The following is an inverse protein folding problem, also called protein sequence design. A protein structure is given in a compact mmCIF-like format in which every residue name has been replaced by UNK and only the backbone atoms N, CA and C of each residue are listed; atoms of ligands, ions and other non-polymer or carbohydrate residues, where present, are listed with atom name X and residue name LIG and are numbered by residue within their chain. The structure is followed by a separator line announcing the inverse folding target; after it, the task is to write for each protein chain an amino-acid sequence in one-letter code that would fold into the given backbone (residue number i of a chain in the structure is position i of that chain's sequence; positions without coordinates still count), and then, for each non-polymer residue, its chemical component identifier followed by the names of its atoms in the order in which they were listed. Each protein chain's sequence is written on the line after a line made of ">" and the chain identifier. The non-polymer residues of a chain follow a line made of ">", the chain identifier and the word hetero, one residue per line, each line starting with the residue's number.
data_IF_849920624234
#
_entry.id   IF_849920624234
#
_cell.length_a   1.000
_cell.length_b   1.000
_cell.length_c   1.000
_cell.angle_alpha   90.00
_cell.angle_beta   90.00
_cell.angle_gamma   90.00
#
_symmetry.space_group_name_H-M   'P 1'
#
loop_
_entity.id
_entity.type
_entity.pdbx_description
1 polymer ?
#
# COMPACT_ATOMS: atom_id res chain seq x y z
N UNK A 1 17.29 -16.79 17.18
CA UNK A 1 18.04 -15.43 17.85
C UNK A 1 18.08 -14.50 16.73
N UNK A 2 18.21 -13.51 17.01
CA UNK A 2 17.93 -12.20 16.09
C UNK A 2 19.42 -12.02 15.47
N UNK A 3 19.41 -11.80 14.14
CA UNK A 3 20.98 -11.19 13.46
C UNK A 3 21.37 -9.93 14.56
N UNK A 4 22.57 -9.69 14.07
CA UNK A 4 23.34 -8.63 14.54
C UNK A 4 22.66 -7.30 14.01
N UNK A 5 22.34 -6.03 14.66
CA UNK A 5 22.09 -5.28 13.80
C UNK A 5 21.37 -5.29 13.14
N UNK A 6 19.93 -6.28 13.62
CA UNK A 6 18.65 -6.45 13.10
C UNK A 6 17.66 -6.54 13.69
N UNK A 7 16.39 -5.94 13.53
CA UNK A 7 14.98 -6.07 14.08
C UNK A 7 13.68 -6.13 13.20
N UNK A 8 12.97 -6.98 13.80
CA UNK A 8 11.36 -7.31 12.88
C UNK A 8 11.13 -6.19 12.22
N UNK A 9 10.65 -6.23 11.30
CA UNK A 9 9.87 -4.90 10.78
C UNK A 9 8.14 -5.14 11.09
N UNK A 10 7.77 -3.75 11.91
CA UNK A 10 6.33 -4.12 12.51
C UNK A 10 5.35 -3.71 11.05
N UNK A 11 5.89 -4.40 9.54
CA UNK A 11 5.02 -4.01 8.21
C UNK A 11 4.99 -5.75 7.41
N UNK A 12 6.29 -6.22 8.08
CA UNK A 12 6.43 -7.44 6.97
C UNK A 12 6.66 -8.81 7.94
N UNK A 13 7.19 -8.25 9.00
CA UNK A 13 7.99 -9.16 10.15
C UNK A 13 9.56 -9.86 9.80
N UNK A 14 9.56 -8.86 8.44
CA UNK A 14 11.04 -9.64 8.20
C UNK A 14 12.21 -8.98 8.72
N UNK A 15 13.60 -9.14 8.73
CA UNK A 15 14.49 -9.17 9.60
C UNK A 15 15.12 -7.85 8.52
N UNK A 16 15.27 -5.85 9.17
CA UNK A 16 15.39 -4.77 9.00
C UNK A 16 16.21 -4.73 9.92
N UNK A 17 17.39 -3.46 9.25
CA UNK A 17 18.31 -3.00 9.73
C UNK A 17 17.44 -2.05 11.40
N UNK A 18 18.21 -1.90 12.63
CA UNK A 18 17.45 -1.23 13.45
C UNK A 18 17.58 -0.07 13.25
N UNK A 19 17.88 0.88 12.15
CA UNK A 19 18.34 1.81 12.25
C UNK A 19 16.60 1.89 11.29
N UNK A 20 15.84 1.16 10.73
CA UNK A 20 14.56 1.17 10.12
C UNK A 20 13.80 1.33 10.90
N UNK A 21 13.36 0.72 12.21
CA UNK A 21 12.39 0.50 12.84
C UNK A 21 11.37 1.51 13.11
N UNK A 22 11.77 2.61 13.79
CA UNK A 22 11.28 3.94 13.49
C UNK A 22 10.93 4.72 12.77
N UNK A 23 12.03 4.57 11.87
CA UNK A 23 11.70 5.38 10.56
C UNK A 23 10.00 5.15 9.99
N UNK A 24 9.31 5.98 9.54
CA UNK A 24 8.62 6.34 8.99
C UNK A 24 8.11 5.98 7.51
N UNK A 25 6.97 5.52 7.17
CA UNK A 25 6.93 4.54 5.74
C UNK A 25 6.66 5.88 4.70
N UNK A 26 7.07 6.17 3.47
CA UNK A 26 6.16 6.57 2.34
C UNK A 26 4.96 5.70 1.99
N UNK A 27 3.99 6.60 1.91
CA UNK A 27 2.49 6.21 1.35
C UNK A 27 2.52 6.39 -0.16
N UNK A 28 2.86 5.90 -1.41
CA UNK A 28 3.56 6.48 -2.69
C UNK A 28 2.13 6.06 -3.51
N UNK A 29 1.54 6.99 -4.22
CA UNK A 29 0.05 6.39 -5.15
C UNK A 29 0.60 6.85 -6.53
N UNK A 30 0.44 5.32 -6.72
CA UNK A 30 0.94 4.74 -8.31
C UNK A 30 -0.37 5.07 -9.11
N UNK A 31 -0.06 5.18 -10.42
CA UNK A 31 -1.51 4.97 -11.46
C UNK A 31 -1.41 3.34 -12.06
N UNK A 32 -2.44 2.86 -12.42
CA UNK A 32 -2.23 1.21 -13.40
C UNK A 32 -2.28 1.94 -14.63
N UNK A 33 -2.48 2.78 -15.46
CA UNK A 33 -2.62 3.01 -17.06
C UNK A 33 -1.33 2.52 -17.59
N UNK A 34 -1.72 1.76 -18.37
CA UNK A 34 -0.12 1.23 -19.38
C UNK A 34 0.86 1.47 -20.02
N UNK A 35 0.19 3.49 -20.59
CA UNK A 35 1.15 4.01 -20.80
C UNK A 35 2.20 4.72 -19.94
N UNK A 36 1.53 4.56 -18.78
CA UNK A 36 2.51 5.03 -17.67
C UNK A 36 4.10 3.89 -16.78
N UNK A 37 3.96 2.73 -17.39
CA UNK A 37 4.68 2.06 -17.44
C UNK A 37 5.90 1.73 -17.58
N UNK A 38 6.54 0.99 -17.42
CA UNK A 38 7.38 0.62 -15.68
C UNK A 38 6.91 1.75 -14.88
N UNK A 39 6.68 1.00 -13.71
CA UNK A 39 6.59 1.99 -12.34
C UNK A 39 8.19 1.96 -11.54
N UNK A 40 8.54 2.42 -11.30
CA UNK A 40 10.22 2.66 -10.13
C UNK A 40 9.46 2.94 -8.73
N UNK A 41 10.19 1.94 -7.77
CA UNK A 41 10.46 2.13 -6.49
C UNK A 41 9.52 0.75 -6.18
N UNK A 42 9.19 -0.05 -7.03
CA UNK A 42 8.02 -1.33 -6.54
C UNK A 42 9.21 -2.52 -5.58
N UNK A 43 10.23 -2.14 -5.99
CA UNK A 43 11.14 -3.34 -4.57
C UNK A 43 10.92 -3.11 -3.50
N UNK A 44 10.69 -1.85 -3.43
CA UNK A 44 10.88 -1.43 -2.03
C UNK A 44 9.45 -1.31 -1.22
N UNK A 45 8.39 -2.00 -1.97
CA UNK A 45 6.83 -2.27 -0.99
C UNK A 45 6.91 -3.21 -0.24
N UNK A 46 6.68 -2.52 1.24
CA UNK A 46 6.09 -3.82 1.95
C UNK A 46 4.84 -4.14 1.67
N UNK A 47 3.58 -2.86 2.06
CA UNK A 47 2.30 -3.22 1.61
C UNK A 47 1.87 -2.58 0.13
N UNK A 48 1.36 -3.05 -0.41
CA UNK A 48 0.29 -2.72 -1.95
C UNK A 48 -0.74 -2.79 -1.73
N UNK A 49 -1.73 -1.25 -1.74
CA UNK A 49 -2.76 -1.28 -1.91
C UNK A 49 -3.28 -1.20 -3.44
N UNK A 50 -4.40 -1.89 -3.80
CA UNK A 50 -5.33 -1.32 -5.00
C UNK A 50 -7.14 -1.25 -4.29
N UNK A 51 -7.49 -0.31 -5.13
CA UNK A 51 -8.91 0.48 -4.56
C UNK A 51 -9.25 1.13 -5.98
N UNK A 52 -10.63 0.72 -6.53
CA UNK A 52 -11.42 1.80 -7.59
C UNK A 52 -11.12 2.95 -7.18
N UNK A 53 -11.44 3.55 -8.71
CA UNK A 53 -11.70 4.75 -8.50
C UNK A 53 -12.62 5.08 -9.88
N UNK A 54 -12.84 6.54 -10.58
CA UNK A 54 -13.56 6.74 -10.99
C UNK A 54 -13.61 5.67 -12.40
N UNK A 55 -14.85 6.16 -12.94
CA UNK A 55 -14.89 4.86 -14.14
C UNK A 55 -14.81 3.46 -14.62
N UNK A 56 -14.50 3.21 -13.32
CA UNK A 56 -13.81 1.24 -13.45
C UNK A 56 -12.42 1.11 -13.34
N UNK A 57 -11.69 2.75 -13.28
CA UNK A 57 -10.33 2.44 -12.77
C UNK A 57 -9.62 2.16 -11.88
N UNK A 58 -8.90 1.99 -11.26
CA UNK A 58 -8.20 1.26 -10.31
C UNK A 58 -6.70 2.70 -10.15
N UNK A 59 -6.68 2.49 -8.56
CA UNK A 59 -5.35 3.32 -8.20
C UNK A 59 -4.35 2.68 -7.01
N UNK A 60 -2.89 2.50 -7.54
CA UNK A 60 -2.44 1.51 -6.20
C UNK A 60 -1.50 2.63 -5.27
N UNK A 61 -1.62 2.33 -4.35
CA UNK A 61 -0.55 2.94 -3.33
C UNK A 61 0.31 2.11 -2.53
N UNK A 62 1.46 2.21 -2.70
CA UNK A 62 2.49 1.19 -1.97
C UNK A 62 2.97 2.42 -0.38
N UNK A 63 3.04 1.79 0.66
CA UNK A 63 3.79 1.29 1.70
C UNK A 63 5.40 1.15 1.72
N UNK A 64 6.23 2.46 1.83
CA UNK A 64 7.37 1.64 1.65
C UNK A 64 8.61 2.25 3.04
N UNK A 65 8.80 1.62 3.84
CA UNK A 65 9.68 2.03 5.00
C UNK A 65 10.83 2.46 4.34
N UNK A 66 11.75 0.81 3.70
CA UNK A 66 13.30 1.42 3.26
C UNK A 66 13.20 1.92 2.25
N UNK A 67 13.39 3.81 2.28
CA UNK A 67 12.85 4.52 0.83
C UNK A 67 14.12 5.44 0.89
N UNK A 68 14.69 5.28 1.36
CA UNK A 68 16.23 6.96 1.64
C UNK A 68 17.12 6.61 0.59
N UNK A 69 17.12 5.48 -0.42
CA UNK A 69 18.33 5.11 -0.94
C UNK A 69 17.46 4.85 -2.84
N UNK A 70 16.55 5.75 -2.54
CA UNK A 70 15.64 5.27 -4.29
C UNK A 70 15.99 6.43 -5.53
N UNK A 71 16.79 5.90 -6.50
CA UNK A 71 17.12 6.98 -7.58
C UNK A 71 15.83 7.87 -8.17
N UNK A 72 14.56 6.70 -8.40
CA UNK A 72 13.73 6.95 -8.98
C UNK A 72 12.11 6.59 -8.32
N UNK A 73 11.25 7.40 -7.68
CA UNK A 73 9.79 6.60 -7.50
C UNK A 73 8.94 7.27 -8.47
N UNK A 74 8.25 6.63 -9.01
CA UNK A 74 6.53 7.02 -9.32
C UNK A 74 6.89 6.44 -11.04
N UNK A 75 5.95 6.64 -12.11
CA UNK A 75 4.99 7.91 -11.87
C UNK A 75 3.89 8.25 -10.74
N UNK A 76 4.16 9.40 -10.56
CA UNK A 76 3.20 9.24 -9.12
C UNK A 76 1.60 9.90 -9.96
N UNK A 77 0.62 9.49 -8.60
CA UNK A 77 -0.94 10.16 -9.24
C UNK A 77 -1.79 10.67 -8.39
N UNK A 78 -2.60 10.94 -8.79
CA UNK A 78 -3.42 11.44 -7.79
C UNK A 78 -4.08 10.85 -6.43
N UNK A 79 -4.08 11.36 -5.43
CA UNK A 79 -4.72 10.93 -4.03
C UNK A 79 -6.71 10.39 -4.29
N UNK A 80 -7.17 10.02 -3.21
CA UNK A 80 -8.30 10.17 -2.80
C UNK A 80 -8.54 10.33 -1.49
N UNK A 81 -9.64 10.17 -1.06
CA UNK A 81 -9.76 10.44 0.28
C UNK A 81 -9.64 9.44 1.08
N UNK A 82 -10.09 8.11 0.88
CA UNK A 82 -9.99 6.48 1.20
C UNK A 82 -8.64 6.09 1.25
N UNK A 83 -7.72 6.69 0.15
CA UNK A 83 -6.54 6.06 0.32
C UNK A 83 -5.62 7.08 1.46
N UNK A 84 -5.99 8.27 1.55
CA UNK A 84 -5.78 8.67 2.71
C UNK A 84 -5.78 8.26 4.21
N UNK A 85 -6.96 7.84 4.25
CA UNK A 85 -7.38 6.81 5.76
C UNK A 85 -6.71 5.53 5.75
N UNK A 86 -6.66 4.77 4.29
CA UNK A 86 -6.10 3.27 4.72
C UNK A 86 -4.24 4.00 4.56
N UNK A 87 -3.85 5.03 4.37
CA UNK A 87 -2.45 5.46 4.78
C UNK A 87 -1.90 5.90 6.00
N UNK A 88 -2.97 6.62 6.83
CA UNK A 88 -3.07 6.94 8.47
C UNK A 88 -2.71 5.58 9.15
N UNK A 89 -2.87 4.31 9.08
CA UNK A 89 -2.48 3.41 9.93
C UNK A 89 -0.90 2.87 9.74
N UNK A 90 -0.19 3.91 9.25
CA UNK A 90 1.03 3.83 9.22
C UNK A 90 2.09 4.78 9.74
N UNK A 91 1.09 5.87 10.27
CA UNK A 91 1.62 7.21 10.13
C UNK A 91 2.28 7.78 8.91
N UNK A 92 2.22 7.75 7.56
CA UNK A 92 2.88 7.66 6.79
C UNK A 92 3.63 9.59 6.37
N UNK A 93 4.42 9.51 5.18
CA UNK A 93 4.61 10.80 4.56
C UNK A 93 4.09 10.66 3.38
N UNK A 94 2.93 11.38 3.04
CA UNK A 94 1.97 10.97 1.77
C UNK A 94 2.56 11.32 0.70
N UNK A 95 2.98 11.10 -0.76
CA UNK A 95 2.86 11.20 -1.87
C UNK A 95 2.52 10.93 -2.87
N UNK A 96 2.01 12.12 -3.33
CA UNK A 96 1.21 12.18 -4.52
C UNK A 96 1.17 13.21 -5.45
N UNK A 97 0.45 13.50 -6.61
CA UNK A 97 0.10 14.39 -7.34
C UNK A 97 -0.90 14.87 -7.91
N UNK A 98 -1.54 15.84 -6.80
CA UNK A 98 -3.41 16.51 -7.03
C UNK A 98 -3.91 15.02 -6.25
N UNK A 99 -5.21 15.68 -6.92
CA UNK A 99 -6.42 14.87 -6.14
C UNK A 99 -8.15 15.92 -6.35
N UNK A 100 -9.34 15.45 -6.44
CA UNK A 100 -10.30 16.26 -6.21
C UNK A 100 -10.61 16.99 -4.88
N UNK A 101 -9.90 18.14 -4.90
CA UNK A 101 -9.64 19.02 -4.31
C UNK A 101 -11.24 19.10 -3.13
N UNK A 102 -12.09 18.95 -3.85
CA UNK A 102 -13.35 18.84 -3.35
C UNK A 102 -13.70 18.02 -1.80
N UNK A 103 -13.11 16.98 -2.49
CA UNK A 103 -12.72 15.90 -1.48
C UNK A 103 -11.55 15.37 -0.63
N UNK A 104 -10.71 15.81 -0.91
CA UNK A 104 -9.56 15.65 -0.13
C UNK A 104 -9.13 16.63 0.81
N UNK A 105 -9.12 17.44 0.54
CA UNK A 105 -8.54 18.48 1.03
C UNK A 105 -9.06 18.88 2.42
N UNK A 106 -10.31 18.77 2.73
CA UNK A 106 -9.56 18.78 4.21
C UNK A 106 -9.33 17.67 5.68
N UNK A 107 -9.15 16.93 4.60
CA UNK A 107 -7.98 15.73 5.20
C UNK A 107 -6.95 16.15 5.24
N UNK A 108 -6.18 16.06 3.84
CA UNK A 108 -5.21 16.43 3.96
C UNK A 108 -4.31 17.76 4.43
N UNK A 109 -5.12 18.73 4.52
CA UNK A 109 -4.92 19.62 5.42
C UNK A 109 -5.02 19.53 6.98
N UNK A 110 -5.42 18.79 7.41
CA UNK A 110 -5.74 18.62 8.99
C UNK A 110 -3.78 18.38 9.43
N UNK A 111 -3.69 19.55 10.63
CA UNK A 111 -2.21 19.12 10.51
C UNK A 111 -1.63 18.12 11.54
N UNK A 112 -2.13 17.21 11.32
CA UNK A 112 -1.92 15.70 11.67
C UNK A 112 -1.71 14.75 10.49
N UNK A 113 -1.88 15.42 9.17
CA UNK A 113 -1.69 14.45 8.15
C UNK A 113 -0.29 15.55 7.29
N UNK A 114 0.52 14.48 6.68
CA UNK A 114 2.27 15.38 6.19
C UNK A 114 1.67 14.34 4.96
N UNK A 115 1.87 15.52 3.76
CA UNK A 115 1.89 15.23 2.78
C UNK A 115 2.93 16.12 2.07
N UNK A 116 3.39 15.09 0.66
CA UNK A 116 4.12 15.91 -0.43
C UNK A 116 2.99 15.75 -2.00
N UNK A 117 2.90 17.26 -2.43
CA UNK A 117 2.17 17.22 -3.52
C UNK A 117 2.25 17.69 -4.91
N UNK A 118 2.99 17.01 -5.89
CA UNK A 118 3.62 17.42 -6.85
C UNK A 118 3.13 18.48 -7.64
N UNK A 119 1.28 18.67 -7.35
CA UNK A 119 0.84 19.72 -8.00
C UNK A 119 0.93 21.14 -7.09
N UNK A 120 1.07 21.05 -5.77
CA UNK A 120 1.16 22.20 -4.88
C UNK A 120 -0.23 22.56 -4.51
N UNK A 121 -0.44 23.96 -4.01
CA UNK A 121 -1.40 24.40 -3.74
C UNK A 121 -1.95 24.08 -2.68
N UNK A 122 -4.09 24.17 -2.98
CA UNK A 122 -4.61 23.85 -1.90
C UNK A 122 -4.32 22.27 -1.14
N UNK A 123 -3.69 21.74 -1.47
CA UNK A 123 -3.64 20.02 -0.94
C UNK A 123 -2.90 19.72 -0.78
N UNK A 124 -1.63 20.65 -0.61
CA UNK A 124 -0.44 20.62 0.17
C UNK A 124 0.86 21.22 -0.72
N UNK A 125 2.32 21.56 -0.21
CA UNK A 125 3.06 21.92 -1.19
C UNK A 125 3.94 20.96 -1.52
N UNK A 126 4.57 21.25 -2.69
CA UNK A 126 5.38 20.25 -3.37
C UNK A 126 6.99 20.24 -3.22
N UNK A 127 7.69 21.44 -2.32
CA UNK A 127 8.67 21.73 -2.04
C UNK A 127 10.29 21.31 -2.75
N UNK A 128 9.65 21.59 -4.07
CA UNK A 128 10.26 21.61 -5.53
C UNK A 128 10.65 19.82 -5.46
N UNK A 129 9.61 18.69 -4.70
CA UNK A 129 9.82 17.10 -4.92
C UNK A 129 10.07 16.43 -5.76
N UNK A 130 9.91 17.14 -6.57
CA UNK A 130 8.94 16.20 -8.06
C UNK A 130 9.57 16.68 -9.52
N UNK A 131 9.99 16.03 -10.55
CA UNK A 131 10.36 16.22 -11.77
C UNK A 131 9.55 15.40 -12.57
N UNK A 132 10.27 15.88 -13.98
CA UNK A 132 9.17 15.03 -15.52
C UNK A 132 10.31 14.58 -16.24
N UNK A 133 10.13 13.37 -17.04
CA UNK A 133 10.33 12.73 -17.70
C UNK A 133 9.52 12.28 -18.72
N UNK A 134 9.93 12.27 -20.09
CA UNK A 134 9.53 11.85 -20.75
C UNK A 134 9.83 11.60 -22.17
N UNK A 135 10.80 10.68 -21.98
CA UNK A 135 11.33 9.71 -22.87
C UNK A 135 10.78 9.21 -24.33
N UNK A 136 9.61 9.02 -24.14
CA UNK A 136 8.84 8.72 -25.06
C UNK A 136 7.87 9.20 -25.75
N UNK A 137 7.32 10.37 -25.25
CA UNK A 137 6.13 11.57 -25.70
C UNK A 137 4.73 11.01 -25.09
N UNK A 138 4.85 10.37 -24.38
CA UNK A 138 3.64 9.93 -23.57
C UNK A 138 3.03 11.55 -23.34
N UNK A 139 1.61 11.66 -22.75
CA UNK A 139 1.03 11.76 -22.07
C UNK A 139 1.34 13.16 -21.03
N UNK A 140 1.43 14.02 -20.32
CA UNK A 140 2.13 14.87 -19.26
C UNK A 140 1.89 14.02 -17.87
N UNK A 141 0.81 13.28 -17.89
CA UNK A 141 0.37 12.63 -16.64
C UNK A 141 1.12 11.59 -16.08
N UNK A 142 1.70 11.13 -16.96
CA UNK A 142 1.98 9.92 -16.89
C UNK A 142 4.17 9.96 -16.41
N UNK A 143 4.51 11.01 -16.67
CA UNK A 143 5.83 11.54 -16.78
C UNK A 143 6.24 12.64 -15.15
N UNK A 144 5.46 12.28 -13.85
CA UNK A 144 5.74 13.00 -13.07
C UNK A 144 6.52 11.97 -11.68
N UNK A 145 7.86 11.96 -11.67
CA UNK A 145 8.62 11.13 -10.58
C UNK A 145 8.97 12.18 -9.65
N UNK A 146 9.88 11.54 -8.14
CA UNK A 146 10.32 11.64 -7.46
C UNK A 146 11.64 10.70 -7.23
N UNK A 147 12.95 11.63 -6.44
CA UNK A 147 13.88 10.35 -5.62
C UNK A 147 13.95 10.37 -3.98
N UNK A 148 14.30 9.83 -3.61
CA UNK A 148 14.72 9.81 -2.02
C UNK A 148 15.25 11.41 -1.61
N UNK A 149 16.31 11.47 -2.43
CA UNK A 149 16.74 13.05 -2.02
C UNK A 149 16.07 14.23 -1.91
N UNK A 150 15.22 14.10 -3.42
CA UNK A 150 14.79 15.16 -3.38
C UNK A 150 13.30 14.78 -1.94
N UNK A 151 12.69 13.64 -1.67
CA UNK A 151 12.29 13.44 -0.66
C UNK A 151 12.51 14.10 0.53
N UNK A 152 13.34 13.63 0.80
CA UNK A 152 14.34 13.82 2.00
C UNK A 152 14.47 15.30 2.25
N UNK A 153 14.95 16.28 1.18
CA UNK A 153 15.10 17.00 1.20
C UNK A 153 13.52 18.09 1.84
N UNK A 154 12.52 17.94 0.87
CA UNK A 154 11.28 18.04 0.94
C UNK A 154 10.99 17.91 2.95
N UNK A 155 11.11 16.88 3.67
CA UNK A 155 11.15 16.72 4.71
C UNK A 155 11.69 17.61 5.54
N UNK A 156 12.73 17.62 5.02
CA UNK A 156 13.62 19.08 6.27
C UNK A 156 12.95 20.47 5.91
N UNK A 157 12.61 20.71 4.67
CA UNK A 157 11.69 22.07 4.84
C UNK A 157 10.51 22.41 5.19
N UNK A 158 9.32 21.40 4.78
CA UNK A 158 8.06 20.94 6.03
C UNK A 158 8.34 21.16 6.87
N UNK A 159 9.76 20.81 7.89
CA UNK A 159 9.74 20.74 9.34
C UNK A 159 8.98 18.77 9.39
N UNK A 160 9.33 18.10 8.62
CA UNK A 160 8.43 16.46 8.78
C UNK A 160 9.38 15.95 9.37
N UNK A 161 9.32 14.80 10.57
CA UNK A 161 10.08 14.23 11.30
C UNK A 161 9.94 12.85 9.64
N UNK A 162 11.26 12.39 10.41
CA UNK A 162 11.23 10.76 9.75
C UNK A 162 11.25 9.66 10.00
N UNK A 163 11.02 9.95 11.41
CA UNK A 163 10.86 8.72 12.64
C UNK A 163 9.06 9.21 12.93
N UNK A 164 8.42 7.63 13.18
CA UNK A 164 6.97 7.88 14.11
C UNK A 164 6.70 8.70 14.94
N UNK A 165 5.98 9.50 14.77
CA UNK A 165 5.54 10.44 15.99
C UNK A 165 4.73 10.38 17.39
N UNK A 166 5.09 10.52 18.21
CA UNK A 166 4.68 10.11 19.47
C UNK A 166 3.36 10.73 19.78
N UNK A 167 3.05 12.27 18.84
CA UNK A 167 1.66 12.80 19.28
C UNK A 167 0.32 12.30 18.45
N UNK A 168 0.75 11.33 17.99
CA UNK A 168 -0.53 10.50 17.04
C UNK A 168 -0.16 9.19 16.80
N UNK A 169 0.74 8.67 16.67
CA UNK A 169 1.31 7.50 16.62
C UNK A 169 2.09 6.22 17.89
N UNK A 170 2.10 7.25 18.69
CA UNK A 170 2.47 6.62 20.52
C UNK A 170 1.80 4.76 20.16
N UNK A 171 0.62 4.70 20.34
CA UNK A 171 0.13 3.60 20.56
C UNK A 171 0.38 2.78 19.92
N UNK A 172 1.06 2.52 18.54
CA UNK A 172 1.25 1.86 17.45
C UNK A 172 2.60 1.59 17.07
N UNK A 173 3.62 2.39 17.03
CA UNK A 173 4.79 2.61 17.01
C UNK A 173 5.74 1.38 17.15
N UNK A 174 5.64 0.79 18.46
CA UNK A 174 6.47 -0.42 18.65
C UNK A 174 5.34 -1.46 18.95
N UNK A 175 4.33 -1.76 17.89
CA UNK A 175 3.65 -3.20 17.56
C UNK A 175 3.94 -3.50 15.91
N UNK A 176 3.50 -4.59 16.03
CA UNK A 176 3.75 -5.02 14.55
C UNK A 176 1.94 -4.59 14.31
N UNK A 177 1.76 -4.04 12.35
CA UNK A 177 0.91 -3.60 12.19
C UNK A 177 0.00 -4.79 12.20
N UNK A 178 -0.03 -6.00 11.48
CA UNK A 178 -0.70 -7.77 11.89
C UNK A 178 0.10 -8.47 12.71
N UNK A 179 -0.70 -9.42 13.02
CA UNK A 179 -0.27 -10.59 13.70
C UNK A 179 0.34 -11.15 12.48
N UNK A 180 2.03 -11.58 13.36
CA UNK A 180 2.42 -12.64 12.20
C UNK A 180 2.97 -13.96 12.92
N UNK A 181 3.18 -15.06 12.18
CA UNK A 181 3.75 -16.13 12.28
C UNK A 181 5.29 -15.81 12.44
N UNK A 182 5.61 -16.79 13.22
CA UNK A 182 8.03 -16.81 13.34
C UNK A 182 7.53 -17.20 11.51
N UNK A 183 8.96 -16.95 11.44
CA UNK A 183 9.09 -17.40 10.00
C UNK A 183 9.61 -18.95 9.31
N UNK A 184 9.86 -19.48 10.91
CA UNK A 184 10.02 -20.69 10.77
C UNK A 184 8.76 -21.72 10.84
N UNK A 185 7.71 -21.04 11.23
CA UNK A 185 6.33 -21.74 11.14
C UNK A 185 5.31 -21.01 10.63
N UNK A 186 5.33 -21.31 9.21
CA UNK A 186 4.34 -20.95 7.82
C UNK A 186 2.47 -21.36 8.67
N UNK A 187 1.96 -20.05 8.77
CA UNK A 187 0.37 -20.48 8.74
C UNK A 187 0.30 -20.98 7.01
N UNK A 188 -0.30 -22.14 7.27
CA UNK A 188 -0.74 -23.21 5.90
C UNK A 188 -1.88 -23.20 5.47
N UNK A 189 -2.43 -22.05 6.73
CA UNK A 189 -4.22 -22.26 6.84
C UNK A 189 -4.75 -23.93 7.01
N UNK A 190 -4.03 -24.90 7.16
CA UNK A 190 -4.82 -26.03 7.45
C UNK A 190 -5.68 -26.66 8.60
N UNK A 191 -5.12 -25.89 9.57
CA UNK A 191 -6.17 -25.91 10.83
C UNK A 191 -7.58 -25.26 10.80
N UNK A 192 -8.15 -24.59 9.42
CA UNK A 192 -9.16 -24.32 9.16
C UNK A 192 -10.05 -25.60 8.52
N UNK A 193 -9.48 -27.02 8.06
CA UNK A 193 -9.97 -27.83 7.02
C UNK A 193 -10.56 -27.42 5.89
N UNK A 194 -11.96 -27.79 5.87
CA UNK A 194 -12.80 -27.17 4.58
C UNK A 194 -13.11 -26.62 4.20
N UNK A 195 -12.93 -25.62 5.46
CA UNK A 195 -12.80 -23.56 4.76
C UNK A 195 -12.20 -23.53 4.30
N UNK A 196 -10.89 -23.98 4.26
CA UNK A 196 -9.35 -23.53 3.43
C UNK A 196 -9.88 -23.89 1.84
N UNK A 197 -10.18 -23.09 0.79
CA UNK A 197 -10.30 -23.48 -0.11
C UNK A 197 -8.87 -23.43 -1.04
N UNK A 198 -8.55 -23.94 -1.91
CA UNK A 198 -7.47 -23.76 -2.94
C UNK A 198 -7.36 -22.76 -3.79
N UNK A 199 -6.40 -21.82 -4.03
CA UNK A 199 -6.25 -20.52 -4.32
C UNK A 199 -5.21 -20.39 -4.68
N UNK A 200 -4.35 -21.02 -5.97
CA UNK A 200 -2.59 -21.15 -6.13
C UNK A 200 -3.59 -20.12 -7.28
N UNK A 201 -4.17 -20.01 -8.05
CA UNK A 201 -4.31 -18.54 -9.46
C UNK A 201 -5.14 -17.66 -8.91
N UNK A 202 -5.21 -16.44 -8.90
CA UNK A 202 -6.07 -15.28 -8.23
C UNK A 202 -6.17 -14.40 -9.58
N UNK A 203 -7.90 -14.54 -9.99
CA UNK A 203 -8.10 -13.50 -10.98
C UNK A 203 -8.93 -12.24 -10.36
N UNK A 204 -8.77 -11.02 -10.35
CA UNK A 204 -9.45 -10.24 -9.84
C UNK A 204 -10.43 -8.87 -11.23
N UNK A 205 -10.20 -9.35 -12.55
CA UNK A 205 -10.49 -9.07 -13.54
C UNK A 205 -11.74 -8.61 -13.88
N UNK A 206 -12.70 -9.48 -12.78
CA UNK A 206 -14.33 -8.62 -12.73
C UNK A 206 -14.25 -7.22 -11.44
N UNK A 207 -13.85 -7.33 -10.79
CA UNK A 207 -13.19 -6.31 -9.90
C UNK A 207 -13.03 -5.14 -10.35
N UNK A 208 -11.94 -5.57 -11.03
CA UNK A 208 -10.72 -4.31 -11.65
C UNK A 208 -10.88 -4.67 -13.15
N UNK A 209 -11.55 -4.16 -13.92
CA UNK A 209 -11.78 -4.35 -15.48
C UNK A 209 -10.67 -3.92 -16.23
N UNK A 210 -10.40 -2.81 -15.56
CA UNK A 210 -8.89 -1.90 -16.84
C UNK A 210 -7.58 -2.60 -16.59
N UNK A 211 -7.66 -3.00 -15.81
CA UNK A 211 -5.75 -3.44 -15.53
C UNK A 211 -5.81 -5.07 -15.05
N UNK A 212 -6.77 -5.67 -15.25
CA UNK A 212 -7.10 -6.94 -15.16
C UNK A 212 -6.06 -7.76 -14.05
N UNK A 213 -6.07 -7.71 -12.60
CA UNK A 213 -5.31 -8.04 -12.27
C UNK A 213 -5.11 -9.48 -11.51
N UNK A 214 -4.34 -10.18 -11.96
CA UNK A 214 -4.06 -11.44 -11.74
C UNK A 214 -2.85 -12.14 -10.88
N UNK A 215 -2.90 -13.00 -10.29
CA UNK A 215 -1.60 -13.34 -9.37
C UNK A 215 -1.64 -15.23 -9.57
N UNK A 216 -0.32 -15.50 -9.65
CA UNK A 216 0.12 -16.97 -9.64
C UNK A 216 0.89 -17.07 -8.50
N UNK A 217 0.22 -18.49 -7.57
CA UNK A 217 1.39 -18.76 -6.78
C UNK A 217 2.25 -19.73 -6.99
N UNK A 218 3.42 -19.50 -6.52
CA UNK A 218 4.76 -20.26 -6.50
C UNK A 218 4.88 -21.15 -4.97
N UNK A 219 4.58 -22.16 -5.19
CA UNK A 219 5.34 -23.03 -3.95
C UNK A 219 6.81 -23.10 -3.59
N UNK A 220 7.76 -22.96 -4.65
CA UNK A 220 8.84 -22.88 -4.02
C UNK A 220 9.42 -21.99 -3.37
N UNK A 221 9.26 -20.55 -3.51
CA UNK A 221 9.42 -19.48 -2.58
C UNK A 221 7.82 -19.42 -2.15
N UNK A 222 7.27 -19.84 -2.04
CA UNK A 222 5.75 -19.26 -1.64
C UNK A 222 5.26 -17.75 -1.38
N UNK A 223 5.27 -17.39 -2.70
CA UNK A 223 4.94 -16.00 -3.14
C UNK A 223 3.74 -15.76 -4.31
N UNK A 224 2.71 -15.17 -4.31
CA UNK A 224 1.45 -14.50 -5.21
C UNK A 224 2.04 -14.08 -6.43
N UNK A 225 2.41 -13.56 -7.69
CA UNK A 225 3.38 -13.17 -8.70
C UNK A 225 2.22 -12.27 -9.10
N UNK A 226 2.11 -11.20 -9.22
CA UNK A 226 1.38 -10.53 -10.04
C UNK A 226 1.47 -10.06 -11.24
N UNK A 227 0.00 -10.46 -12.04
CA UNK A 227 0.26 -9.84 -13.22
C UNK A 227 -1.04 -8.48 -13.40
N UNK A 228 -0.60 -7.01 -14.20
CA UNK A 228 -1.77 -6.71 -14.96
C UNK A 228 -1.45 -6.38 -16.37
N UNK A 229 -2.45 -6.57 -16.55
CA UNK A 229 -2.91 -6.32 -19.02
C UNK A 229 -2.39 -7.76 -19.12
N UNK A 230 -2.07 -8.73 -18.60
CA UNK A 230 -1.75 -10.17 -19.07
C UNK A 230 0.05 -10.00 -18.95
N UNK A 231 0.26 -9.05 -18.49
CA UNK A 231 2.09 -9.17 -18.26
C UNK A 231 2.18 -8.72 -16.70
N UNK A 232 3.45 -9.49 -16.51
CA UNK A 232 4.26 -9.47 -15.23
C UNK A 232 4.26 -8.10 -14.68
N UNK A 233 3.35 -7.53 -13.85
CA UNK A 233 4.22 -5.92 -13.04
C UNK A 233 5.36 -5.99 -12.43
N UNK A 234 6.67 -5.19 -12.76
CA UNK A 234 8.21 -5.09 -12.67
C UNK A 234 8.02 -3.92 -12.53
N UNK A 235 9.41 -3.57 -11.59
CA UNK A 235 10.15 -2.44 -11.33
C UNK A 235 11.16 -2.02 -12.86
N UNK A 236 10.59 -1.11 -12.72
CA UNK A 236 11.33 -0.35 -13.48
C UNK A 236 13.18 -0.67 -13.92
N UNK A 237 13.54 -0.25 -12.67
CA UNK A 237 14.87 -0.65 -12.11
C UNK A 237 15.48 -1.79 -12.22
N UNK A 238 14.95 -2.80 -11.76
CA UNK A 238 15.67 -3.71 -11.53
C UNK A 238 14.90 -4.82 -12.39
N UNK A 239 13.71 -4.96 -12.83
CA UNK A 239 13.25 -6.12 -14.10
C UNK A 239 12.33 -7.12 -12.85
N UNK A 240 12.28 -6.96 -11.51
CA UNK A 240 11.77 -7.51 -10.30
C UNK A 240 10.36 -7.62 -10.39
N UNK A 241 9.59 -8.73 -10.37
CA UNK A 241 7.74 -9.18 -10.84
C UNK A 241 7.46 -8.80 -9.52
N UNK A 242 6.24 -7.70 -9.05
CA UNK A 242 6.04 -7.85 -7.52
C UNK A 242 5.26 -9.26 -7.38
N UNK A 243 5.84 -9.85 -6.07
CA UNK A 243 5.36 -10.48 -5.51
C UNK A 243 4.98 -10.46 -3.73
N UNK A 244 4.10 -11.23 -3.31
CA UNK A 244 3.24 -11.21 -2.24
C UNK A 244 3.51 -12.49 -1.09
N UNK A 245 3.67 -12.70 -0.27
CA UNK A 245 3.40 -13.47 0.80
C UNK A 245 2.09 -13.52 0.91
N UNK A 246 1.28 -12.47 1.12
CA UNK A 246 -0.10 -12.94 1.50
C UNK A 246 -0.75 -11.66 1.04
N UNK A 247 -2.29 -12.01 0.69
CA UNK A 247 -3.04 -11.39 0.05
C UNK A 247 -4.24 -11.00 0.65
N UNK A 248 -5.40 -9.90 1.15
CA UNK A 248 -6.03 -9.49 1.64
C UNK A 248 -7.30 -8.58 1.07
N UNK A 249 -7.74 -9.88 0.38
CA UNK A 249 -9.29 -9.14 0.25
C UNK A 249 -10.09 -8.47 0.87
N UNK A 250 -10.46 -6.96 0.98
CA UNK A 250 -11.44 -6.33 1.81
C UNK A 250 -12.79 -5.51 1.03
N UNK A 251 -13.51 -6.42 0.83
CA UNK A 251 -14.80 -5.75 0.46
C UNK A 251 -15.78 -4.36 1.69
N UNK A 252 -15.68 -3.18 1.06
CA UNK A 252 -16.35 -2.16 1.82
C UNK A 252 -17.32 -1.60 0.75
N UNK A 253 -18.55 -1.28 1.51
CA UNK A 253 -19.62 -0.24 0.93
C UNK A 253 -18.71 0.87 0.24
N UNK A 254 -19.61 1.22 -0.99
CA UNK A 254 -18.77 2.23 -1.45
C UNK A 254 -20.32 2.59 -2.29
N UNK A 255 -19.95 4.25 -2.60
CA UNK A 255 -21.13 5.06 -3.30
C UNK A 255 -20.58 5.93 -4.38
N UNK A 256 -21.34 6.58 -5.45
CA UNK A 256 -20.66 7.43 -6.35
C UNK A 256 -21.51 8.31 -5.41
N UNK A 257 -20.15 9.04 -5.61
CA UNK A 257 -20.77 10.87 -4.83
C UNK A 257 -21.20 11.72 -5.40
N UNK A 258 -20.83 11.94 -6.83
CA UNK A 258 -21.50 13.11 -7.91
C UNK A 258 -21.30 12.65 -9.25
N UNK A 259 -22.11 13.25 -10.00
CA UNK A 259 -22.06 13.23 -11.52
C UNK A 259 -20.79 12.82 -12.22
N UNK A 260 -19.19 13.19 -11.67
CA UNK A 260 -17.67 13.43 -12.48
C UNK A 260 -17.90 11.68 -12.15
N UNK A 261 -18.39 10.73 -11.23
CA UNK A 261 -18.54 9.44 -10.68
C UNK A 261 -17.12 9.03 -9.48
N UNK A 262 -17.02 10.19 -8.83
CA UNK A 262 -16.10 10.00 -7.56
C UNK A 262 -16.64 9.20 -6.78
N UNK A 263 -15.88 8.44 -6.21
CA UNK A 263 -16.16 7.35 -5.28
C UNK A 263 -15.98 7.68 -3.90
N UNK A 264 -16.57 7.31 -3.00
CA UNK A 264 -16.55 7.21 -1.70
C UNK A 264 -16.84 6.05 -0.82
N UNK A 265 -15.37 5.61 -0.30
CA UNK A 265 -15.34 4.23 0.35
C UNK A 265 -15.59 4.16 1.84
N UNK A 266 -16.45 3.43 2.36
CA UNK A 266 -16.80 3.10 4.18
C UNK A 266 -14.81 2.54 4.51
N UNK A 267 -14.21 3.42 5.23
CA UNK A 267 -13.04 3.06 5.38
C UNK A 267 -13.17 2.70 7.12
N UNK A 268 -14.01 3.17 7.61
CA UNK A 268 -13.85 3.11 8.86
C UNK A 268 -15.69 1.98 9.10
N UNK A 269 -15.56 1.16 9.92
CA UNK A 269 -16.13 -0.09 9.68
C UNK A 269 -16.47 -1.52 10.51
N UNK A 270 -16.94 -2.09 10.76
CA UNK A 270 -17.08 -3.29 11.50
C UNK A 270 -18.17 -4.52 10.56
N UNK A 271 -17.29 -5.32 10.79
CA UNK A 271 -18.17 -7.08 10.63
C UNK A 271 -18.10 -6.91 8.73
N UNK A 272 -17.51 -6.43 8.40
CA UNK A 272 -17.90 -6.54 6.64
C UNK A 272 -16.82 -7.74 6.19
N UNK A 273 -17.19 -8.74 4.96
CA UNK A 273 -16.32 -9.82 4.56
C UNK A 273 -15.17 -9.72 3.81
N UNK A 274 -14.13 -10.00 4.30
CA UNK A 274 -13.37 -10.05 3.30
C UNK A 274 -12.68 -11.58 2.68
N UNK A 275 -11.13 -11.50 2.46
CA UNK A 275 -10.81 -12.85 2.16
C UNK A 275 -8.81 -12.32 2.73
N UNK A 276 -8.58 -14.08 3.18
CA UNK A 276 -7.06 -13.95 3.27
C UNK A 276 -6.56 -15.19 2.68
N UNK A 277 -5.73 -14.91 1.82
CA UNK A 277 -5.10 -15.69 0.66
C UNK A 277 -3.85 -15.42 1.33
N UNK A 278 -3.34 -17.17 1.64
CA UNK A 278 -1.10 -17.12 1.68
C UNK A 278 -1.29 -18.99 1.40
N UNK A 279 -0.21 -18.99 1.39
CA UNK A 279 0.65 -20.64 1.00
C UNK A 279 -0.61 -21.63 0.06
N UNK A 280 -1.00 -20.52 -1.05
CA UNK A 280 -2.14 -21.10 -1.76
C UNK A 280 -3.74 -21.49 -1.83
N UNK A 281 -3.85 -21.32 -0.56
CA UNK A 281 -5.31 -21.24 -0.11
C UNK A 281 -5.31 -19.95 0.36
N UNK A 282 -6.87 -20.27 0.95
CA UNK A 282 -7.91 -18.85 0.84
C UNK A 282 -9.07 -19.12 2.11
N UNK A 283 -8.60 -18.39 2.54
CA UNK A 283 -9.97 -18.52 3.76
C UNK A 283 -11.00 -17.13 4.03
N UNK A 284 -12.19 -17.40 4.31
CA UNK A 284 -13.25 -16.14 4.64
C UNK A 284 -12.91 -15.77 5.90
N UNK A 285 -12.96 -14.16 5.86
CA UNK A 285 -12.18 -13.91 7.24
C UNK A 285 -13.76 -11.61 7.34
N UNK A 286 -13.88 -11.28 8.36
CA UNK A 286 -14.38 -10.09 8.17
C UNK A 286 -13.16 -9.26 8.75
N UNK A 287 -13.64 -8.14 8.39
CA UNK A 287 -12.23 -6.64 8.88
C UNK A 287 -13.06 -5.85 10.06
N UNK A 288 -12.60 -5.09 10.79
CA UNK A 288 -12.52 -3.40 11.10
C UNK A 288 -11.89 -2.55 11.48
N UNK A 289 -12.36 -1.49 11.08
CA UNK A 289 -11.07 -0.01 11.32
C UNK A 289 -12.14 0.58 11.96
N UNK A 290 -11.87 1.37 13.48
CA UNK A 290 -12.23 2.02 14.49
C UNK A 290 -12.02 3.84 14.41
N UNK A 291 -10.33 3.55 13.86
CA UNK A 291 -10.20 4.80 13.95
C UNK A 291 -8.73 5.16 12.96
N UNK A 292 -8.63 6.42 12.82
CA UNK A 292 -7.82 6.54 12.06
C UNK A 292 -6.37 6.21 11.73
N UNK A 293 -5.82 5.86 12.66
CA UNK A 293 -4.19 5.72 12.73
C UNK A 293 -4.58 4.19 13.81
N UNK A 294 -5.42 3.52 13.91
CA UNK A 294 -5.54 2.19 14.18
C UNK A 294 -5.59 1.19 13.41
N UNK A 295 -4.61 0.12 13.10
CA UNK A 295 -4.82 -0.57 12.08
C UNK A 295 -6.48 -1.08 11.86
N UNK A 296 -6.52 -1.81 10.52
CA UNK A 296 -7.63 -2.42 9.88
C UNK A 296 -6.99 -4.09 10.90
N UNK A 297 -8.20 -4.43 11.22
CA UNK A 297 -8.21 -6.11 11.88
C UNK A 297 -8.52 -7.05 11.32
N UNK A 298 -8.35 -7.80 10.74
CA UNK A 298 -9.29 -9.06 10.01
C UNK A 298 -9.28 -10.40 11.25
N UNK A 299 -10.37 -10.93 10.87
CA UNK A 299 -11.05 -11.79 12.06
C UNK A 299 -11.26 -13.11 11.56
N UNK A 300 -11.14 -14.38 11.57
CA UNK A 300 -11.70 -15.40 10.96
C UNK A 300 -12.94 -15.65 11.76
N UNK A 301 -13.82 -16.60 11.09
CA UNK A 301 -15.03 -17.40 11.53
C UNK A 301 -15.23 -17.39 12.49
N UNK A 302 -13.98 -17.52 13.72
CA UNK A 302 -14.29 -18.23 14.95
C UNK A 302 -14.33 -16.57 15.59
N UNK A 303 -14.24 -15.35 15.03
CA UNK A 303 -13.81 -14.21 15.63
C UNK A 303 -12.23 -14.13 16.34
N UNK A 304 -11.57 -14.94 16.14
CA UNK A 304 -9.83 -14.57 16.54
C UNK A 304 -9.29 -14.23 14.83
N UNK A 305 -8.32 -13.21 15.53
CA UNK A 305 -7.70 -12.28 14.76
C UNK A 305 -6.53 -13.49 13.84
N UNK A 306 -6.82 -12.91 12.56
CA UNK A 306 -5.66 -13.87 11.50
C UNK A 306 -4.50 -13.51 12.32
N UNK A 307 -3.70 -14.55 11.42
CA UNK A 307 -2.07 -14.15 11.60
C UNK A 307 -1.18 -14.45 10.10
N UNK A 308 -0.61 -13.44 9.85
CA UNK A 308 -0.05 -13.25 8.41
C UNK A 308 1.42 -14.21 8.52
N UNK A 309 1.61 -14.68 7.46
CA UNK A 309 3.12 -14.92 6.95
C UNK A 309 3.89 -14.06 7.19
N UNK A 310 5.30 -14.24 8.22
CA UNK A 310 6.42 -13.14 7.22
C UNK A 310 6.91 -12.99 6.18
N UNK A 311 6.56 -11.23 5.37
CA UNK A 311 6.61 -11.24 4.22
C UNK A 311 5.69 -9.92 3.57
N UNK A 312 5.74 -9.63 2.14
CA UNK A 312 4.95 -8.23 1.98
C UNK A 312 3.70 -8.88 2.02
N UNK A 313 2.85 -8.11 2.35
CA UNK A 313 1.21 -7.84 2.03
C UNK A 313 0.73 -7.37 1.01
N UNK A 314 -0.32 -7.68 0.45
CA UNK A 314 -1.16 -7.19 -1.02
C UNK A 314 -2.30 -7.02 -0.39
#
# INVERSE_FOLDING_TARGET
>A
EAPEGKVRSQLTNEWIDEDLYDQRPLAVMYPINKEGMPQYGYDKIDIFYEILEEDGMSRQMAIMKDWKDLDKIGNIRSIRDYFVYAALEYDPIIVHFGGPVVYVKDILTRSDVQNINGVGGELGDSYDAFFRENPDGRASEHTAYTKSELLLKACDTAGFQLNYRDDVFADYKDKSHYQFTEASNKNTLEQYGDKAVPAESLDFSAAYPHDIPTFEYHADDHLYYRSIYGEPQKDGTTGTQLAFENVLVQWTYYEVRDDNGYLAFRMHDKTHDGMFITEGKMIHVTWEKDSDYGPTRYYDDNGDEITLNTGKTM
#
